data_IF_726107667108
#
_entry.id   IF_726107667108
#
_cell.length_a   1.000
_cell.length_b   1.000
_cell.length_c   1.000
_cell.angle_alpha   90.00
_cell.angle_beta   90.00
_cell.angle_gamma   90.00
#
_symmetry.space_group_name_H-M   'P 1'
#
loop_
_entity.id
_entity.type
_entity.pdbx_description
1 polymer ?
#
# COMPACT_ATOMS: atom_id res chain seq x y z
N UNK A 1 -3.87 12.82 15.43
CA UNK A 1 -2.76 13.55 16.07
C UNK A 1 -1.92 14.66 15.28
N UNK A 2 -1.56 15.57 16.02
CA UNK A 2 -1.34 16.78 15.28
C UNK A 2 0.44 17.10 14.74
N UNK A 3 0.32 17.66 13.53
CA UNK A 3 1.47 17.30 12.71
C UNK A 3 2.18 18.97 13.36
N UNK A 4 3.69 18.50 13.68
CA UNK A 4 4.44 19.73 13.98
C UNK A 4 5.40 20.00 12.75
N UNK A 5 5.04 20.84 12.53
CA UNK A 5 6.18 21.86 11.16
C UNK A 5 7.60 21.90 11.78
N UNK A 6 8.25 21.34 11.66
CA UNK A 6 9.95 21.56 11.95
C UNK A 6 10.62 23.42 11.21
N UNK A 7 11.15 23.85 12.71
CA UNK A 7 11.26 25.34 12.21
C UNK A 7 13.00 24.71 11.47
N UNK A 8 13.69 24.91 10.74
CA UNK A 8 15.08 24.98 10.46
C UNK A 8 15.76 26.30 10.88
N UNK A 9 16.95 26.23 11.62
CA UNK A 9 17.83 26.72 11.99
C UNK A 9 18.84 26.72 12.02
N UNK A 10 20.12 28.03 11.36
CA UNK A 10 21.24 27.27 11.38
C UNK A 10 21.82 27.59 12.86
N UNK A 11 22.54 26.05 13.33
CA UNK A 11 23.29 25.36 14.34
C UNK A 11 21.69 24.74 15.34
N UNK A 12 20.51 24.25 14.51
CA UNK A 12 19.97 23.73 15.44
C UNK A 12 20.74 21.76 15.21
N UNK A 13 20.59 21.44 16.37
CA UNK A 13 20.69 19.53 16.14
C UNK A 13 19.74 19.18 15.46
N UNK A 14 20.24 18.33 14.85
CA UNK A 14 19.04 17.30 13.68
C UNK A 14 18.71 16.60 14.35
N UNK A 15 17.53 16.25 14.72
CA UNK A 15 16.56 14.47 15.37
C UNK A 15 15.93 13.90 14.41
N UNK A 16 15.75 12.33 14.58
CA UNK A 16 14.83 12.04 13.48
C UNK A 16 13.42 12.38 13.68
N UNK A 17 12.77 13.42 14.57
CA UNK A 17 11.58 13.93 14.69
C UNK A 17 11.09 14.74 14.18
N UNK A 18 12.25 16.01 13.73
CA UNK A 18 12.45 16.82 12.76
C UNK A 18 11.82 16.48 11.58
N UNK A 19 12.70 14.93 10.67
CA UNK A 19 12.12 14.80 9.57
C UNK A 19 10.84 13.82 9.60
N UNK A 20 10.75 13.00 10.47
CA UNK A 20 9.30 12.33 10.83
C UNK A 20 8.05 13.60 10.60
N UNK A 21 8.25 14.66 11.26
CA UNK A 21 7.36 15.75 11.09
C UNK A 21 7.29 16.66 9.55
N UNK A 22 8.39 16.50 9.25
CA UNK A 22 8.69 16.95 7.57
C UNK A 22 7.42 16.21 7.09
N UNK A 23 8.26 14.90 7.00
CA UNK A 23 7.84 13.96 6.20
C UNK A 23 6.07 13.61 6.26
N UNK A 24 5.66 13.81 7.46
CA UNK A 24 4.19 13.77 7.96
C UNK A 24 3.31 14.96 7.34
N UNK A 25 4.13 16.42 7.43
CA UNK A 25 3.62 17.31 7.21
C UNK A 25 3.65 17.14 5.07
N UNK A 26 4.54 16.90 4.64
CA UNK A 26 4.06 16.87 3.18
C UNK A 26 3.61 15.74 2.55
N UNK A 27 3.38 14.65 3.53
CA UNK A 27 2.53 13.58 2.90
C UNK A 27 1.00 14.17 3.03
N UNK A 28 0.48 15.15 4.18
CA UNK A 28 -0.86 15.84 4.60
C UNK A 28 -1.36 17.07 3.52
N UNK A 29 0.19 17.49 2.89
CA UNK A 29 -0.29 18.48 2.21
C UNK A 29 -0.65 18.33 0.81
N UNK A 30 0.29 16.80 0.10
CA UNK A 30 -0.21 16.36 -0.98
C UNK A 30 -1.73 15.84 -0.83
N UNK A 31 -2.21 15.09 0.23
CA UNK A 31 -3.67 14.36 0.47
C UNK A 31 -4.58 15.91 0.46
N UNK A 32 -4.36 17.13 1.14
CA UNK A 32 -4.87 18.11 1.00
C UNK A 32 -5.06 18.31 -0.66
N UNK A 33 -3.89 18.37 -1.46
CA UNK A 33 -4.18 18.87 -2.94
C UNK A 33 -4.99 18.23 -3.62
N UNK A 34 -4.93 16.73 -3.31
CA UNK A 34 -5.39 15.65 -3.83
C UNK A 34 -7.22 15.30 -4.00
N UNK A 35 -7.62 16.05 -2.83
CA UNK A 35 -9.11 16.39 -2.22
C UNK A 35 -9.74 17.35 -2.94
N UNK A 36 -8.30 18.51 -3.78
CA UNK A 36 -9.22 19.61 -4.47
C UNK A 36 -9.65 18.91 -5.37
N UNK A 37 -9.74 18.14 -6.08
CA UNK A 37 -9.90 17.40 -7.22
C UNK A 37 -10.50 16.13 -7.74
N UNK A 38 -10.77 15.58 -6.35
CA UNK A 38 -11.62 14.02 -5.83
C UNK A 38 -12.05 14.09 -4.74
N UNK A 39 -13.22 13.51 -4.96
CA UNK A 39 -13.78 13.33 -3.49
C UNK A 39 -13.07 11.87 -2.46
N UNK A 40 -12.56 10.81 -3.67
CA UNK A 40 -12.17 9.47 -2.71
C UNK A 40 -10.49 9.30 -3.64
N UNK A 41 -9.58 10.43 -3.10
CA UNK A 41 -8.36 10.27 -4.35
C UNK A 41 -7.59 9.01 -3.73
N UNK A 42 -8.11 8.13 -3.20
CA UNK A 42 -7.74 6.54 -3.06
C UNK A 42 -8.08 5.41 -4.27
N UNK A 43 -7.36 4.49 -4.33
CA UNK A 43 -7.46 3.05 -4.90
C UNK A 43 -6.25 2.64 -6.00
N UNK A 44 -6.76 1.67 -7.03
CA UNK A 44 -5.90 1.54 -7.63
C UNK A 44 -5.20 1.92 -9.10
N UNK A 45 -3.73 2.19 -8.99
CA UNK A 45 -3.65 2.64 -10.36
C UNK A 45 -2.97 1.14 -11.30
N UNK A 46 -2.23 0.57 -10.83
CA UNK A 46 -1.95 -0.73 -11.51
C UNK A 46 -1.78 -2.07 -10.09
N UNK A 47 -2.21 -3.05 -11.17
CA UNK A 47 -1.96 -4.41 -10.14
C UNK A 47 -1.78 -5.37 -11.39
N UNK A 48 -0.90 -5.58 -11.52
CA UNK A 48 -0.21 -6.53 -12.55
C UNK A 48 0.10 -8.50 -11.70
N UNK A 49 -0.74 -8.90 -12.16
CA UNK A 49 0.27 -10.37 -11.52
C UNK A 49 0.55 -11.16 -12.85
N UNK A 50 1.43 -12.25 -12.21
CA UNK A 50 2.05 -13.43 -12.78
C UNK A 50 1.23 -14.37 -13.23
N UNK A 51 0.61 -14.90 -14.33
CA UNK A 51 -0.09 -15.21 -15.17
C UNK A 51 -0.08 -16.96 -15.24
N UNK A 52 1.39 -17.22 -15.31
CA UNK A 52 2.11 -18.58 -15.60
C UNK A 52 1.96 -18.96 -14.21
N UNK A 53 2.84 -18.03 -12.82
CA UNK A 53 1.99 -18.44 -11.94
C UNK A 53 0.71 -19.33 -11.44
N UNK A 54 -0.01 -18.21 -11.75
CA UNK A 54 -1.45 -18.27 -11.54
C UNK A 54 -2.02 -19.97 -12.25
N UNK A 55 -1.55 -20.67 -13.05
CA UNK A 55 -1.49 -21.59 -14.10
C UNK A 55 -1.54 -22.81 -12.89
N UNK A 56 -0.23 -22.11 -12.01
CA UNK A 56 0.48 -23.47 -10.94
C UNK A 56 -0.50 -23.06 -9.75
N UNK A 57 -1.69 -22.60 -9.53
CA UNK A 57 -2.38 -22.41 -8.27
C UNK A 57 -1.44 -21.15 -7.46
N UNK A 58 -0.82 -20.43 -7.87
CA UNK A 58 0.11 -19.43 -7.08
C UNK A 58 -0.39 -18.07 -7.56
N UNK A 59 -0.85 -17.12 -6.43
CA UNK A 59 -1.15 -15.56 -6.88
C UNK A 59 0.28 -14.98 -6.51
N UNK A 60 0.87 -14.71 -7.59
CA UNK A 60 1.91 -13.34 -7.33
C UNK A 60 1.97 -12.25 -7.90
N UNK A 61 2.32 -11.16 -7.13
CA UNK A 61 2.02 -9.81 -7.84
C UNK A 61 2.79 -9.86 -8.71
N UNK A 62 3.33 -8.49 -9.71
CA UNK A 62 4.15 -8.34 -10.49
C UNK A 62 4.64 -6.88 -10.06
N UNK A 63 3.44 -5.96 -10.50
CA UNK A 63 3.39 -4.65 -10.43
C UNK A 63 2.25 -4.15 -9.47
N UNK A 64 2.37 -3.35 -8.19
CA UNK A 64 1.87 -3.04 -7.62
C UNK A 64 1.80 -1.36 -7.53
N UNK A 65 0.21 -0.29 -7.75
CA UNK A 65 0.76 0.37 -7.47
C UNK A 65 -0.45 0.88 -7.31
N UNK A 66 -0.55 1.74 -5.82
CA UNK A 66 -1.93 2.51 -5.39
C UNK A 66 -1.93 3.12 -4.84
N UNK A 67 -3.27 3.62 -3.99
CA UNK A 67 -3.23 5.19 -2.93
C UNK A 67 -4.02 4.38 -1.85
N UNK A 68 -3.82 4.33 -0.50
CA UNK A 68 -4.68 3.88 0.37
C UNK A 68 -5.56 4.94 0.82
N UNK A 69 -6.71 4.97 1.84
CA UNK A 69 -7.55 5.74 1.95
C UNK A 69 -6.84 6.43 3.08
N UNK A 70 -5.99 5.69 3.78
CA UNK A 70 -5.23 7.42 5.07
C UNK A 70 -4.29 8.08 3.94
N UNK A 71 -3.88 7.95 2.80
CA UNK A 71 -2.78 8.84 2.10
C UNK A 71 -1.80 7.83 1.79
N UNK A 72 -1.72 6.78 2.04
CA UNK A 72 -0.42 6.29 1.68
C UNK A 72 -0.63 5.38 0.43
N UNK A 73 0.77 6.10 -0.12
CA UNK A 73 1.23 5.37 -2.07
C UNK A 73 1.72 3.96 -1.28
N UNK A 74 2.05 3.12 -2.48
CA UNK A 74 2.52 2.02 -2.84
C UNK A 74 2.58 2.05 -3.85
N UNK A 75 4.09 1.94 -4.32
CA UNK A 75 4.69 2.00 -5.44
C UNK A 75 5.78 0.82 -5.43
N UNK A 76 5.47 -0.52 -6.10
CA UNK A 76 6.40 -1.69 -6.11
C UNK A 76 7.66 -1.29 -6.79
N UNK A 77 7.55 -0.84 -7.91
CA UNK A 77 8.45 -0.58 -8.94
C UNK A 77 9.89 0.44 -8.51
N UNK A 78 9.26 1.47 -7.34
CA UNK A 78 10.26 2.20 -7.03
C UNK A 78 10.13 2.55 -5.48
N UNK A 79 9.66 1.74 -4.71
CA UNK A 79 9.51 2.38 -2.88
C UNK A 79 9.54 0.75 -2.63
N UNK A 80 8.67 0.06 -2.70
CA UNK A 80 8.04 -1.12 -2.11
C UNK A 80 8.62 -2.52 -2.36
N UNK A 81 8.39 -3.64 -1.18
CA UNK A 81 8.62 -4.81 -1.62
C UNK A 81 7.45 -5.48 -2.49
N UNK A 82 7.24 -6.44 -3.39
CA UNK A 82 5.81 -6.86 -3.72
C UNK A 82 5.72 -7.84 -2.71
N UNK A 83 4.49 -7.95 -2.29
CA UNK A 83 4.20 -9.04 -1.30
C UNK A 83 4.79 -10.56 -1.62
N UNK A 84 4.42 -11.32 -0.82
CA UNK A 84 4.88 -13.14 -0.75
C UNK A 84 3.46 -13.21 -1.15
N UNK A 85 4.14 -14.52 -2.33
CA UNK A 85 2.83 -15.30 -2.81
C UNK A 85 1.63 -16.17 -2.43
N UNK A 86 0.40 -15.82 -2.88
CA UNK A 86 -0.09 -17.15 -2.23
C UNK A 86 -0.70 -18.43 -2.98
N UNK A 87 -0.78 -19.29 -2.31
CA UNK A 87 -0.71 -20.47 -2.51
C UNK A 87 -2.11 -20.43 -2.85
N UNK A 88 -2.76 -20.93 -3.45
CA UNK A 88 -4.61 -20.78 -4.12
C UNK A 88 -5.24 -22.11 -3.54
N UNK A 89 -4.03 -23.31 -4.07
CA UNK A 89 -5.01 -24.17 -3.75
C UNK A 89 -5.33 -24.77 -2.28
N UNK A 90 -4.54 -24.15 -1.73
CA UNK A 90 -4.70 -23.98 0.42
C UNK A 90 -6.20 -23.70 0.64
N UNK A 91 -6.85 -22.47 -0.61
CA UNK A 91 -7.25 -21.33 -0.03
C UNK A 91 -8.71 -22.42 -0.66
N UNK A 92 -8.58 -23.08 -1.45
CA UNK A 92 -9.75 -22.84 -2.46
C UNK A 92 -9.88 -24.95 -2.35
N UNK A 93 -9.94 -25.70 -1.56
CA UNK A 93 -9.86 -26.36 -1.03
C UNK A 93 -11.57 -27.47 -0.68
N UNK A 94 -12.46 -26.44 -0.65
CA UNK A 94 -13.59 -26.76 -0.84
C UNK A 94 -14.43 -26.11 -2.70
N UNK A 95 -15.62 -26.19 -2.37
CA UNK A 95 -16.80 -26.27 -3.29
C UNK A 95 -16.88 -24.84 -4.22
N UNK A 96 -16.15 -24.20 -3.45
CA UNK A 96 -16.14 -22.60 -4.01
C UNK A 96 -15.36 -22.02 -5.18
N UNK A 97 -15.93 -21.33 -6.14
CA UNK A 97 -15.35 -21.54 -7.05
C UNK A 97 -14.90 -19.99 -7.46
N UNK A 98 -14.76 -19.45 -6.48
CA UNK A 98 -14.04 -17.53 -6.48
C UNK A 98 -13.59 -17.62 -4.83
N UNK A 99 -12.74 -16.94 -5.12
CA UNK A 99 -11.56 -16.20 -4.24
C UNK A 99 -11.51 -14.59 -4.35
N UNK A 100 -11.63 -13.91 -3.01
CA UNK A 100 -11.44 -12.38 -3.08
C UNK A 100 -10.49 -12.31 -2.55
N UNK A 101 -9.02 -11.49 -3.63
CA UNK A 101 -8.01 -11.14 -2.19
C UNK A 101 -7.86 -9.61 -2.16
N UNK A 102 -7.25 -9.67 -1.43
CA UNK A 102 -7.44 -8.22 -0.71
C UNK A 102 -5.78 -7.35 -0.73
N UNK A 103 -5.39 -6.96 -1.00
CA UNK A 103 -4.10 -6.34 -0.53
C UNK A 103 -4.51 -5.28 0.68
N UNK A 104 -3.18 -5.43 1.92
CA UNK A 104 -3.51 -4.87 3.24
C UNK A 104 -2.43 -4.43 3.10
N UNK A 105 -2.08 -2.95 3.92
CA UNK A 105 -0.61 -2.66 4.54
C UNK A 105 -0.77 -2.64 6.25
N UNK A 106 0.15 -3.74 6.92
CA UNK A 106 0.37 -3.40 8.57
C UNK A 106 1.50 -2.69 8.73
N UNK A 107 1.24 -1.90 9.76
CA UNK A 107 2.26 -0.93 10.29
C UNK A 107 3.89 -1.18 9.55
N UNK A 108 4.28 -2.36 9.14
CA UNK A 108 6.13 -2.53 8.18
C UNK A 108 6.02 -2.92 6.94
N UNK A 109 4.48 -3.62 6.49
CA UNK A 109 4.46 -4.38 5.33
C UNK A 109 3.16 -4.74 4.65
N UNK A 110 3.07 -4.72 3.20
CA UNK A 110 2.26 -4.84 2.24
C UNK A 110 2.29 -6.54 2.51
N UNK A 111 1.32 -7.14 2.86
CA UNK A 111 0.34 -8.15 2.33
C UNK A 111 -0.60 -8.64 1.68
N UNK A 112 -1.17 -9.76 0.82
CA UNK A 112 -2.37 -10.21 0.09
C UNK A 112 -2.71 -10.82 1.28
N UNK A 113 -4.16 -10.82 1.24
CA UNK A 113 -4.99 -11.62 2.43
C UNK A 113 -6.40 -11.85 1.48
N UNK A 114 -6.18 -13.59 1.41
CA UNK A 114 -7.28 -14.47 0.27
C UNK A 114 -8.98 -14.63 1.51
N UNK A 115 -9.68 -14.08 1.53
CA UNK A 115 -11.43 -13.79 1.77
C UNK A 115 -12.14 -15.10 0.96
N UNK A 116 -12.88 -15.93 1.14
CA UNK A 116 -13.69 -16.89 1.19
C UNK A 116 -14.94 -16.20 0.67
N UNK A 117 -15.71 -15.81 0.33
CA UNK A 117 -17.23 -15.79 -0.37
C UNK A 117 -17.97 -16.98 -0.01
N UNK A 118 -18.63 -16.75 0.67
CA UNK A 118 -19.75 -17.79 0.67
C UNK A 118 -21.21 -18.02 -0.55
#
# INVERSE_FOLDING_TARGET
MKILRPLWTEGAFLSPQQFQQQARWESYANDCLAHLSLNHPWGVLCAEFDQDALHLNRLKAQHLRLRLPDGSLIDTDVTDNLPPAINLAQILDGPQRSVEVLLALSDVQLELFAVLRS
#
